data_IF_019179916006
#
_entry.id   IF_019179916006
#
_cell.length_a   1.000
_cell.length_b   1.000
_cell.length_c   1.000
_cell.angle_alpha   90.00
_cell.angle_beta   90.00
_cell.angle_gamma   90.00
#
_symmetry.space_group_name_H-M   'P 1'
#
loop_
_entity.id
_entity.type
_entity.pdbx_description
1 polymer ?
#
# COMPACT_ATOMS: atom_id res chain seq x y z
N UNK A 1 21.76 -38.31 39.42
CA UNK A 1 22.03 -39.15 38.48
C UNK A 1 21.24 -39.13 37.58
N UNK A 2 21.07 -37.86 36.60
CA UNK A 2 19.61 -38.02 35.62
C UNK A 2 20.57 -37.42 33.99
N UNK A 3 21.23 -39.01 33.60
CA UNK A 3 21.34 -38.71 32.50
C UNK A 3 20.18 -39.20 31.23
N UNK A 4 20.21 -38.65 30.14
CA UNK A 4 18.71 -38.32 29.57
C UNK A 4 18.16 -39.88 29.72
N UNK A 5 16.67 -39.61 29.75
CA UNK A 5 16.51 -40.87 30.31
C UNK A 5 15.25 -40.87 28.71
N UNK A 6 15.53 -40.58 27.47
CA UNK A 6 14.84 -40.88 26.77
C UNK A 6 15.35 -41.72 26.40
N UNK A 7 14.75 -43.42 25.51
CA UNK A 7 15.14 -44.23 24.60
C UNK A 7 15.88 -45.44 25.52
N UNK A 8 15.64 -45.16 27.09
CA UNK A 8 16.01 -46.43 28.05
C UNK A 8 14.62 -46.72 28.77
N UNK A 9 14.79 -47.85 28.83
CA UNK A 9 13.49 -49.03 29.20
C UNK A 9 13.87 -49.74 30.22
N UNK A 10 12.44 -49.87 31.03
CA UNK A 10 12.41 -50.97 32.12
C UNK A 10 11.82 -52.37 31.01
N UNK A 11 12.17 -53.36 30.88
CA UNK A 11 11.38 -54.05 30.57
C UNK A 11 11.74 -55.59 31.67
N UNK A 12 10.27 -56.03 31.72
CA UNK A 12 9.96 -56.98 32.90
C UNK A 12 9.39 -58.31 31.88
N UNK A 13 9.89 -59.46 31.91
CA UNK A 13 9.61 -60.76 31.61
C UNK A 13 8.87 -61.60 32.94
N UNK A 14 8.03 -62.28 32.77
CA UNK A 14 7.69 -63.97 33.48
C UNK A 14 8.10 -64.64 32.85
N UNK A 15 9.10 -65.47 33.30
CA UNK A 15 9.92 -66.93 33.29
C UNK A 15 9.04 -68.17 33.25
N UNK A 16 9.24 -69.47 32.56
CA UNK A 16 8.12 -70.55 32.79
C UNK A 16 8.20 -70.93 33.97
N UNK A 17 8.68 -70.68 35.12
CA UNK A 17 8.79 -70.90 36.31
C UNK A 17 8.15 -70.09 37.39
N UNK A 18 7.30 -69.16 37.20
CA UNK A 18 7.01 -68.01 38.41
C UNK A 18 8.33 -67.38 38.85
N UNK A 19 9.71 -67.18 37.82
CA UNK A 19 10.69 -65.87 38.09
C UNK A 19 10.81 -65.24 37.31
N UNK A 20 10.21 -64.14 38.04
CA UNK A 20 9.92 -62.61 37.34
C UNK A 20 11.69 -61.86 37.40
N UNK A 21 11.80 -61.34 36.18
CA UNK A 21 13.08 -60.13 36.26
C UNK A 21 12.41 -59.07 35.47
N UNK A 22 13.31 -58.06 35.77
CA UNK A 22 13.27 -56.79 35.42
C UNK A 22 14.56 -56.28 35.20
N UNK A 23 14.71 -55.57 33.91
CA UNK A 23 15.93 -55.00 33.48
C UNK A 23 15.89 -53.66 33.09
N UNK A 24 17.14 -52.74 33.39
CA UNK A 24 17.05 -51.75 33.14
C UNK A 24 17.94 -51.09 32.86
N UNK A 25 18.18 -50.82 30.96
CA UNK A 25 19.75 -50.50 30.64
C UNK A 25 19.94 -52.21 30.30
N UNK A 26 19.15 -53.12 30.09
CA UNK A 26 20.10 -54.24 30.21
C UNK A 26 20.84 -54.80 31.53
N UNK A 27 20.63 -54.14 32.37
CA UNK A 27 20.79 -54.66 33.77
C UNK A 27 19.54 -55.31 34.69
N UNK A 28 19.94 -56.20 35.10
CA UNK A 28 19.15 -56.88 35.87
C UNK A 28 18.92 -56.32 37.15
N UNK A 29 17.71 -55.97 37.98
CA UNK A 29 17.39 -55.07 38.87
C UNK A 29 17.67 -56.07 39.80
N UNK A 30 17.85 -55.59 41.03
CA UNK A 30 17.55 -56.67 42.09
C UNK A 30 16.31 -56.41 43.05
N UNK A 31 15.15 -57.08 43.17
CA UNK A 31 14.22 -56.33 43.19
C UNK A 31 14.41 -56.38 44.54
N UNK A 32 14.59 -58.00 45.21
CA UNK A 32 15.02 -58.40 46.68
C UNK A 32 14.79 -57.73 47.45
N UNK A 33 16.46 -56.24 46.94
CA UNK A 33 16.97 -55.53 47.73
C UNK A 33 16.43 -55.22 48.14
N UNK A 34 15.02 -54.52 47.58
CA UNK A 34 14.33 -53.19 47.82
C UNK A 34 12.96 -53.75 48.81
N UNK A 35 13.32 -55.13 49.69
CA UNK A 35 12.81 -55.20 50.76
C UNK A 35 13.18 -54.76 52.06
N UNK A 36 12.39 -54.11 52.69
CA UNK A 36 12.33 -53.60 54.18
C UNK A 36 11.88 -54.54 55.47
N UNK A 37 11.25 -55.56 54.72
CA UNK A 37 10.66 -56.64 56.15
C UNK A 37 11.35 -57.55 56.44
N UNK A 38 12.44 -57.25 57.07
CA UNK A 38 13.27 -58.57 57.98
C UNK A 38 12.62 -59.61 58.32
N UNK A 39 11.59 -59.89 59.00
CA UNK A 39 11.16 -60.53 59.50
C UNK A 39 10.15 -61.59 58.21
N UNK A 40 10.25 -61.29 57.13
CA UNK A 40 9.51 -62.14 56.14
C UNK A 40 10.20 -61.34 54.72
N UNK A 41 11.26 -62.34 54.49
CA UNK A 41 12.38 -61.45 53.67
C UNK A 41 11.43 -62.40 52.51
N UNK A 42 10.81 -61.60 51.61
CA UNK A 42 10.12 -61.53 49.79
C UNK A 42 11.28 -61.69 49.27
N UNK A 43 11.42 -63.31 48.67
CA UNK A 43 12.21 -63.65 47.16
C UNK A 43 12.02 -63.63 46.23
N UNK A 44 10.54 -63.54 45.88
CA UNK A 44 10.18 -63.34 44.59
C UNK A 44 9.14 -62.09 44.84
N UNK A 45 8.62 -61.25 43.59
CA UNK A 45 8.13 -60.49 43.05
C UNK A 45 7.19 -60.56 42.31
N UNK A 46 6.01 -60.05 42.37
CA UNK A 46 5.26 -59.99 40.85
C UNK A 46 3.98 -58.96 40.98
N UNK A 47 3.98 -58.70 39.28
CA UNK A 47 3.40 -57.77 39.04
C UNK A 47 1.78 -57.95 38.09
N UNK A 48 1.12 -56.66 38.21
CA UNK A 48 -0.78 -56.98 37.77
C UNK A 48 -1.26 -57.60 39.35
N UNK A 49 -1.28 -57.31 40.16
CA UNK A 49 -1.59 -57.13 41.69
C UNK A 49 -0.94 -56.25 42.24
N UNK A 50 -1.99 -55.69 44.21
CA UNK A 50 -1.50 -54.74 44.57
C UNK A 50 -0.95 -55.09 46.01
N UNK A 51 -0.44 -56.64 46.01
CA UNK A 51 0.18 -57.15 46.54
C UNK A 51 2.01 -56.81 46.89
N UNK A 52 2.44 -56.93 47.85
CA UNK A 52 3.96 -56.80 48.76
C UNK A 52 4.73 -57.09 47.38
N UNK A 53 4.59 -58.17 46.79
CA UNK A 53 5.21 -58.22 45.39
C UNK A 53 5.11 -56.85 44.90
N UNK A 54 4.36 -56.78 44.16
CA UNK A 54 4.41 -55.43 43.05
C UNK A 54 4.94 -54.39 43.75
N UNK A 55 4.26 -54.03 45.37
CA UNK A 55 4.89 -52.60 45.70
C UNK A 55 6.63 -52.93 45.65
N UNK A 56 7.11 -54.29 45.95
CA UNK A 56 8.29 -53.88 45.92
C UNK A 56 9.76 -54.26 44.15
N UNK A 57 8.42 -54.17 43.06
CA UNK A 57 8.82 -53.87 42.37
C UNK A 57 8.79 -52.39 42.15
N UNK A 58 7.55 -51.48 42.06
CA UNK A 58 7.36 -50.22 42.34
C UNK A 58 8.34 -49.57 42.76
N UNK A 59 8.88 -49.80 44.20
CA UNK A 59 10.00 -49.13 44.69
C UNK A 59 11.34 -49.74 44.31
N UNK A 60 11.61 -50.69 43.97
CA UNK A 60 12.46 -50.84 42.75
C UNK A 60 12.87 -49.81 41.23
N UNK A 61 11.74 -49.77 40.63
CA UNK A 61 11.66 -48.87 39.31
C UNK A 61 11.95 -47.42 39.97
N UNK A 62 11.28 -46.68 41.20
CA UNK A 62 11.25 -45.56 41.67
C UNK A 62 12.99 -45.22 42.01
N UNK A 63 13.29 -46.42 43.10
CA UNK A 63 14.46 -46.00 43.46
C UNK A 63 15.68 -45.94 42.42
N UNK A 64 15.32 -46.67 40.68
CA UNK A 64 16.41 -46.51 39.70
C UNK A 64 16.02 -45.06 39.26
N UNK A 65 15.25 -44.60 39.27
CA UNK A 65 14.86 -43.25 38.31
C UNK A 65 15.08 -41.74 39.15
N UNK A 66 14.46 -41.89 39.95
CA UNK A 66 14.06 -40.89 41.44
C UNK A 66 15.17 -40.92 42.42
N UNK A 67 14.89 -41.20 43.67
CA UNK A 67 15.34 -41.18 45.06
C UNK A 67 15.10 -42.58 46.04
N UNK A 68 15.82 -42.90 46.46
CA UNK A 68 15.27 -43.87 47.32
C UNK A 68 14.22 -43.84 48.44
N UNK A 69 14.20 -42.13 49.21
CA UNK A 69 13.27 -41.67 49.76
C UNK A 69 12.11 -41.80 49.17
N UNK A 70 11.96 -41.37 48.10
CA UNK A 70 10.69 -40.69 46.78
C UNK A 70 9.95 -42.57 46.74
N UNK A 71 10.94 -43.26 46.47
CA UNK A 71 10.63 -44.98 46.08
C UNK A 71 9.60 -45.26 47.32
N UNK A 72 10.31 -44.74 48.72
CA UNK A 72 9.94 -45.49 49.99
C UNK A 72 8.36 -45.02 50.47
N UNK A 73 8.21 -43.80 49.71
CA UNK A 73 7.10 -43.06 50.36
C UNK A 73 5.73 -43.57 48.97
N UNK A 74 6.09 -43.02 47.79
CA UNK A 74 5.26 -43.04 46.79
C UNK A 74 5.32 -45.11 46.01
N UNK A 75 5.96 -45.68 46.30
CA UNK A 75 5.58 -47.11 45.77
C UNK A 75 4.31 -47.46 45.95
N UNK A 76 3.59 -47.78 46.87
CA UNK A 76 2.18 -48.13 47.42
C UNK A 76 1.46 -46.83 46.18
N UNK A 77 1.78 -46.44 45.74
CA UNK A 77 1.03 -45.04 45.11
C UNK A 77 0.91 -45.42 43.41
N UNK A 78 2.40 -45.61 43.36
CA UNK A 78 2.70 -46.18 41.86
C UNK A 78 2.50 -47.59 41.71
N UNK A 79 2.47 -48.65 42.47
CA UNK A 79 2.17 -49.80 42.08
C UNK A 79 0.14 -49.46 41.96
N UNK A 80 -0.42 -48.88 42.58
CA UNK A 80 -1.83 -48.75 41.79
C UNK A 80 -2.18 -47.98 40.71
N UNK A 81 -1.49 -46.89 40.71
CA UNK A 81 -1.60 -46.33 39.19
C UNK A 81 -1.16 -46.59 38.10
N UNK A 82 0.00 -47.68 38.15
CA UNK A 82 1.05 -47.99 37.41
C UNK A 82 1.19 -49.41 37.05
N UNK A 83 1.85 -50.04 38.33
CA UNK A 83 2.26 -51.42 38.25
C UNK A 83 0.99 -52.30 37.97
N UNK A 84 0.07 -52.06 38.58
CA UNK A 84 -1.41 -52.75 38.50
C UNK A 84 -2.36 -53.20 37.15
N UNK A 85 -1.59 -52.04 36.09
CA UNK A 85 -2.25 -52.15 34.98
C UNK A 85 -1.69 -53.40 34.18
N UNK A 86 -0.40 -53.66 34.48
CA UNK A 86 0.74 -54.96 33.67
C UNK A 86 -0.17 -56.02 33.83
N UNK A 87 -1.22 -56.36 32.78
CA UNK A 87 -1.23 -57.51 33.33
C UNK A 87 -0.10 -58.74 31.94
N UNK A 88 0.25 -58.15 31.42
CA UNK A 88 0.98 -58.95 30.15
C UNK A 88 2.32 -59.66 30.98
N UNK A 89 2.61 -60.59 30.30
CA UNK A 89 3.64 -61.43 30.71
C UNK A 89 5.11 -60.69 30.28
N UNK A 90 5.33 -60.35 29.11
CA UNK A 90 6.06 -59.34 29.09
C UNK A 90 6.00 -57.46 28.61
N UNK A 91 6.58 -56.70 29.57
CA UNK A 91 5.97 -55.59 29.77
C UNK A 91 7.33 -54.55 28.81
N UNK A 92 6.85 -52.95 28.63
CA UNK A 92 7.99 -52.18 28.16
C UNK A 92 7.42 -50.93 28.46
N UNK A 93 8.23 -50.30 29.29
CA UNK A 93 7.56 -48.87 30.16
C UNK A 93 9.42 -47.63 30.02
N UNK A 94 8.79 -46.76 29.50
CA UNK A 94 9.93 -45.81 29.33
C UNK A 94 10.25 -44.87 30.54
N UNK A 95 11.73 -44.85 30.67
CA UNK A 95 12.04 -44.38 31.57
C UNK A 95 11.79 -43.06 31.83
N UNK A 96 11.22 -42.15 30.93
CA UNK A 96 10.73 -41.10 30.86
C UNK A 96 9.51 -40.87 31.33
N UNK A 97 8.57 -41.95 31.40
CA UNK A 97 7.05 -41.87 31.92
C UNK A 97 7.01 -42.59 33.13
N UNK A 98 8.01 -42.80 33.76
CA UNK A 98 8.46 -42.83 35.62
C UNK A 98 8.77 -41.53 35.76
N UNK A 99 9.80 -40.63 35.24
CA UNK A 99 9.86 -39.34 35.48
C UNK A 99 8.82 -38.58 35.32
N UNK A 100 7.93 -38.62 34.47
CA UNK A 100 6.62 -37.82 34.22
C UNK A 100 5.96 -37.58 35.15
N UNK A 101 5.43 -39.47 35.45
CA UNK A 101 4.93 -39.74 36.80
C UNK A 101 5.03 -39.13 38.54
N UNK A 102 6.50 -39.63 37.98
CA UNK A 102 7.42 -38.44 40.00
C UNK A 102 7.02 -37.17 39.53
N UNK A 103 7.27 -36.47 38.52
CA UNK A 103 7.26 -34.95 38.33
C UNK A 103 5.90 -34.39 38.86
N UNK A 104 4.66 -35.27 38.61
CA UNK A 104 3.31 -34.87 38.64
C UNK A 104 2.93 -35.35 39.91
N UNK A 105 3.54 -35.85 40.65
CA UNK A 105 2.94 -36.60 41.65
C UNK A 105 3.59 -36.10 43.10
N UNK A 106 4.93 -35.94 42.78
CA UNK A 106 5.81 -35.78 43.97
C UNK A 106 6.24 -33.99 43.91
N UNK A 107 7.25 -33.62 44.91
CA UNK A 107 7.65 -32.53 44.77
C UNK A 107 9.05 -32.60 44.54
N UNK A 108 9.43 -33.76 44.37
CA UNK A 108 10.67 -34.14 43.55
C UNK A 108 10.40 -33.77 42.02
N UNK A 109 11.44 -33.05 41.70
CA UNK A 109 11.99 -32.64 40.42
C UNK A 109 12.96 -33.30 39.78
N UNK A 110 12.71 -33.28 38.45
CA UNK A 110 13.71 -34.43 37.15
C UNK A 110 13.64 -33.51 36.68
N UNK A 111 14.85 -33.49 35.74
CA UNK A 111 14.88 -32.63 34.76
C UNK A 111 14.61 -33.68 33.66
N UNK A 112 13.83 -33.21 32.45
CA UNK A 112 13.06 -34.09 31.76
C UNK A 112 13.61 -32.78 30.54
N UNK A 113 14.89 -33.47 29.45
CA UNK A 113 15.13 -32.83 28.19
C UNK A 113 14.14 -32.43 27.35
N UNK A 114 12.65 -32.43 27.50
CA UNK A 114 11.59 -32.41 26.26
C UNK A 114 11.59 -31.01 26.00
N UNK A 115 11.89 -29.96 26.59
CA UNK A 115 11.65 -28.33 26.21
C UNK A 115 12.03 -28.30 24.98
N UNK A 116 13.07 -28.55 24.28
CA UNK A 116 14.07 -28.61 23.04
C UNK A 116 13.51 -29.06 21.72
N UNK A 117 12.40 -30.21 21.36
CA UNK A 117 11.59 -30.34 20.58
C UNK A 117 10.00 -29.40 20.19
N UNK A 118 10.30 -29.31 21.59
CA UNK A 118 8.57 -28.35 20.91
C UNK A 118 8.73 -27.70 20.69
N UNK A 119 9.98 -26.52 21.16
CA UNK A 119 10.59 -25.21 20.73
C UNK A 119 10.66 -24.89 19.33
N UNK A 120 11.22 -26.53 19.03
CA UNK A 120 12.11 -26.51 17.34
C UNK A 120 10.76 -26.64 16.82
N UNK A 121 9.73 -27.01 16.92
CA UNK A 121 8.62 -27.67 16.40
C UNK A 121 7.99 -25.79 16.06
N UNK A 122 7.78 -25.67 16.80
CA UNK A 122 6.79 -23.91 17.02
C UNK A 122 7.50 -22.46 16.25
N UNK A 123 9.20 -22.83 16.14
CA UNK A 123 10.30 -22.18 15.59
C UNK A 123 9.90 -22.62 14.26
N UNK A 124 9.67 -24.13 13.78
CA UNK A 124 9.39 -24.11 12.07
C UNK A 124 8.79 -23.59 12.01
N UNK A 125 7.34 -24.24 12.33
CA UNK A 125 5.66 -23.28 12.16
C UNK A 125 6.09 -22.16 11.82
N UNK A 126 6.47 -20.85 12.90
CA UNK A 126 6.50 -19.64 12.45
C UNK A 126 7.56 -19.24 11.21
N UNK A 127 8.24 -19.98 11.02
CA UNK A 127 9.18 -19.91 9.76
C UNK A 127 8.20 -20.32 8.65
N UNK A 128 7.80 -20.90 8.53
CA UNK A 128 6.73 -21.64 7.34
C UNK A 128 5.71 -20.75 7.63
N UNK A 129 5.01 -20.10 8.43
CA UNK A 129 4.26 -19.00 8.20
C UNK A 129 4.82 -17.39 7.83
N UNK A 130 6.21 -17.08 8.40
CA UNK A 130 6.74 -16.12 7.69
C UNK A 130 6.67 -16.24 6.06
N UNK A 131 7.62 -17.05 5.84
CA UNK A 131 7.49 -17.47 4.09
C UNK A 131 5.94 -17.61 3.30
N UNK A 132 5.37 -17.82 3.77
CA UNK A 132 4.18 -18.11 3.41
C UNK A 132 3.50 -16.61 3.47
N UNK A 133 3.37 -15.61 4.24
CA UNK A 133 3.34 -14.39 4.03
C UNK A 133 4.29 -13.22 2.87
N UNK A 134 5.35 -13.49 2.73
CA UNK A 134 6.09 -13.07 2.20
C UNK A 134 5.88 -13.68 0.87
N UNK A 135 5.66 -14.73 0.28
CA UNK A 135 4.68 -15.30 -0.71
C UNK A 135 3.59 -14.63 -1.09
N UNK A 136 2.53 -14.60 -0.29
CA UNK A 136 1.09 -13.89 -0.41
C UNK A 136 1.60 -12.22 -0.63
N UNK A 137 2.64 -11.75 -0.17
CA UNK A 137 2.83 -10.44 -0.30
C UNK A 137 3.73 -10.13 -1.98
N UNK A 138 3.80 -11.66 -2.49
CA UNK A 138 4.66 -11.46 -3.72
C UNK A 138 3.48 -11.32 -4.84
N UNK A 139 2.44 -11.97 -4.36
CA UNK A 139 1.51 -12.13 -5.63
C UNK A 139 0.39 -11.18 -5.38
N UNK A 140 0.16 -10.92 -4.29
CA UNK A 140 -0.61 -9.48 -4.07
C UNK A 140 0.14 -8.31 -5.16
N UNK A 141 1.69 -8.22 -5.19
CA UNK A 141 1.90 -6.95 -5.85
C UNK A 141 2.11 -7.30 -7.37
N UNK A 142 2.06 -8.63 -7.71
CA UNK A 142 1.93 -9.15 -8.92
C UNK A 142 0.59 -9.16 -9.55
N UNK A 143 -0.42 -9.19 -9.15
CA UNK A 143 -1.69 -8.98 -9.25
C UNK A 143 -1.97 -7.71 -9.51
N UNK A 144 -1.82 -6.54 -8.50
CA UNK A 144 -1.57 -5.48 -8.25
C UNK A 144 -0.88 -4.80 -10.08
N UNK A 145 0.11 -5.21 -10.19
CA UNK A 145 1.08 -4.78 -11.64
C UNK A 145 0.44 -5.46 -12.96
N UNK A 146 0.20 -6.23 -12.50
CA UNK A 146 -1.15 -7.20 -13.45
C UNK A 146 -2.33 -6.22 -14.09
N UNK A 147 -2.87 -5.54 -13.11
CA UNK A 147 -4.24 -4.75 -13.12
C UNK A 147 -3.75 -3.55 -13.71
N UNK A 148 -2.37 -2.82 -13.24
CA UNK A 148 -2.18 -1.53 -13.96
C UNK A 148 -1.78 -1.94 -15.36
N UNK A 149 -0.98 -2.83 -15.66
CA UNK A 149 -0.41 -3.05 -17.27
C UNK A 149 -2.25 -3.39 -18.16
N UNK A 150 -2.69 -3.74 -17.70
CA UNK A 150 -4.42 -4.44 -17.87
C UNK A 150 -4.98 -2.66 -18.14
N UNK A 151 -4.56 -1.72 -17.08
CA UNK A 151 -5.81 -0.91 -17.03
C UNK A 151 -4.72 0.64 -18.10
N UNK A 152 -3.72 0.10 -17.90
CA UNK A 152 -2.66 1.28 -19.03
C UNK A 152 -3.09 0.93 -20.81
N UNK A 153 -3.40 -0.67 -21.07
CA UNK A 153 -3.72 -1.11 -22.11
C UNK A 153 -4.93 -0.82 -22.54
N UNK A 154 -6.01 -0.69 -21.75
CA UNK A 154 -6.95 -0.56 -21.82
C UNK A 154 -7.62 1.09 -22.36
N UNK A 155 -6.38 1.48 -21.32
CA UNK A 155 -6.37 4.04 -21.88
C UNK A 155 -6.16 4.00 -23.46
N UNK A 156 -5.14 3.07 -23.46
CA UNK A 156 -4.10 2.99 -24.89
C UNK A 156 -5.13 2.84 -25.76
N UNK A 157 -6.24 1.56 -25.68
CA UNK A 157 -6.88 1.29 -26.76
C UNK A 157 -8.30 2.59 -27.07
N UNK A 158 -8.41 2.67 -25.89
CA UNK A 158 -9.68 3.90 -25.86
C UNK A 158 -9.16 5.08 -26.40
N UNK A 159 -7.64 5.42 -26.22
CA UNK A 159 -7.20 6.64 -26.60
C UNK A 159 -6.86 6.42 -28.36
N UNK A 160 -6.81 5.29 -28.76
CA UNK A 160 -6.27 5.09 -30.08
C UNK A 160 -7.60 4.90 -31.03
N UNK A 161 -8.29 4.52 -30.31
CA UNK A 161 -10.22 4.61 -31.05
C UNK A 161 -10.96 5.61 -31.10
N UNK A 162 -10.03 7.14 -29.91
CA UNK A 162 -11.12 8.18 -29.72
C UNK A 162 -10.09 8.90 -31.51
N UNK A 163 -8.49 8.73 -30.85
CA UNK A 163 -8.22 9.35 -32.71
C UNK A 163 -8.34 8.87 -33.68
N UNK A 164 -8.95 7.47 -34.04
CA UNK A 164 -9.32 7.12 -35.28
C UNK A 164 -10.87 7.38 -35.33
N UNK A 165 -11.82 7.70 -34.51
CA UNK A 165 -12.96 8.40 -34.45
C UNK A 165 -12.69 9.76 -34.83
N UNK A 166 -12.12 10.78 -34.04
CA UNK A 166 -11.76 12.05 -34.76
C UNK A 166 -11.32 12.15 -36.04
N UNK A 167 -10.19 11.28 -35.93
CA UNK A 167 -9.54 11.52 -37.55
C UNK A 167 -10.52 11.12 -38.52
N UNK A 168 -11.67 9.95 -38.78
CA UNK A 168 -12.65 9.71 -39.13
C UNK A 168 -13.68 10.73 -39.11
N UNK A 169 -13.84 11.55 -38.93
CA UNK A 169 -14.68 12.42 -38.51
C UNK A 169 -14.50 13.83 -39.29
N UNK A 170 -13.25 13.94 -39.05
CA UNK A 170 -12.25 15.08 -39.83
C UNK A 170 -12.30 15.03 -41.16
N UNK A 171 -12.06 13.56 -42.17
CA UNK A 171 -12.42 13.30 -42.80
C UNK A 171 -13.47 13.08 -43.48
N UNK A 172 -14.81 12.72 -43.05
CA UNK A 172 -16.13 12.87 -43.04
C UNK A 172 -16.76 14.57 -43.51
N UNK A 173 -16.10 15.20 -42.98
CA UNK A 173 -16.73 16.81 -42.72
C UNK A 173 -15.78 17.44 -43.70
N UNK A 174 -15.10 16.83 -44.58
CA UNK A 174 -14.39 18.03 -46.00
C UNK A 174 -15.28 18.61 -46.87
N UNK A 175 -15.15 20.46 -46.87
CA UNK A 175 -16.03 21.25 -47.33
C UNK A 175 -16.14 20.99 -48.83
N UNK A 176 -15.05 20.64 -49.40
CA UNK A 176 -15.28 20.35 -50.65
C UNK A 176 -15.74 19.06 -51.22
N UNK A 177 -15.63 17.84 -50.37
CA UNK A 177 -16.38 16.64 -50.74
C UNK A 177 -17.71 16.88 -50.32
N UNK A 178 -18.59 17.26 -49.67
CA UNK A 178 -19.86 17.68 -49.46
C UNK A 178 -20.49 19.18 -50.39
N UNK A 179 -19.46 19.61 -50.84
CA UNK A 179 -19.87 20.51 -52.08
C UNK A 179 -20.05 19.68 -53.44
N UNK A 180 -18.92 18.96 -53.66
CA UNK A 180 -19.41 18.07 -54.86
C UNK A 180 -20.56 17.29 -54.58
N UNK A 181 -20.52 16.52 -53.44
CA UNK A 181 -22.14 15.23 -53.57
C UNK A 181 -23.15 16.47 -53.63
N UNK A 182 -23.37 17.42 -53.05
CA UNK A 182 -24.63 18.44 -53.15
C UNK A 182 -25.30 19.18 -54.15
N UNK A 183 -23.77 19.53 -55.19
CA UNK A 183 -24.18 19.92 -56.13
C UNK A 183 -24.21 18.29 -57.80
N UNK A 184 -23.81 17.43 -57.15
CA UNK A 184 -23.49 16.28 -57.84
C UNK A 184 -22.39 16.42 -59.34
N UNK A 185 -21.48 16.89 -58.60
CA UNK A 185 -20.68 17.25 -59.62
C UNK A 185 -19.15 16.61 -59.38
N UNK A 186 -18.43 16.65 -60.37
CA UNK A 186 -16.70 15.76 -60.25
C UNK A 186 -15.82 16.64 -59.49
N UNK A 187 -14.21 16.80 -59.19
CA UNK A 187 -13.50 17.65 -58.79
C UNK A 187 -12.98 18.24 -59.84
N UNK A 188 -12.79 17.78 -61.07
CA UNK A 188 -12.37 18.81 -62.33
C UNK A 188 -13.81 19.51 -63.10
N UNK A 189 -15.12 19.41 -62.47
CA UNK A 189 -15.58 20.24 -62.90
C UNK A 189 -15.74 21.27 -61.88
N UNK A 190 -15.51 21.01 -60.77
CA UNK A 190 -15.21 22.30 -59.74
C UNK A 190 -14.26 23.19 -59.72
N UNK A 191 -13.27 22.49 -60.36
CA UNK A 191 -11.56 22.93 -60.63
C UNK A 191 -11.98 24.51 -62.01
N UNK A 192 -12.83 23.77 -62.74
CA UNK A 192 -12.96 24.47 -63.64
C UNK A 192 -14.07 25.61 -63.60
N UNK A 193 -15.02 25.52 -62.65
CA UNK A 193 -15.75 26.61 -62.06
C UNK A 193 -15.38 27.68 -61.24
N UNK A 194 -14.63 27.16 -60.69
CA UNK A 194 -13.33 27.94 -59.29
C UNK A 194 -12.27 28.88 -60.09
N UNK A 195 -12.11 28.65 -61.33
CA UNK A 195 -11.19 29.08 -62.02
C UNK A 195 -9.85 28.49 -61.50
N UNK A 196 -9.33 27.52 -60.83
CA UNK A 196 -8.35 27.02 -60.01
C UNK A 196 -8.07 25.62 -60.45
N UNK A 197 -6.46 25.75 -60.54
CA UNK A 197 -6.04 23.87 -60.93
C UNK A 197 -6.52 22.95 -59.68
N UNK A 198 -6.73 21.61 -60.77
CA UNK A 198 -7.23 20.82 -59.84
C UNK A 198 -6.62 20.15 -58.79
N UNK A 199 -5.03 20.49 -58.53
CA UNK A 199 -4.05 20.04 -57.66
C UNK A 199 -4.56 21.01 -56.46
N UNK A 200 -4.87 22.41 -56.58
CA UNK A 200 -5.73 22.98 -55.31
C UNK A 200 -6.80 22.78 -54.84
N UNK A 201 -7.65 22.07 -55.47
CA UNK A 201 -8.86 21.29 -55.14
C UNK A 201 -8.16 20.23 -54.26
N UNK A 202 -7.93 19.45 -54.57
CA UNK A 202 -6.94 18.04 -54.21
C UNK A 202 -6.09 18.40 -52.74
N UNK A 203 -5.55 20.04 -52.41
CA UNK A 203 -4.59 20.02 -51.72
C UNK A 203 -6.23 20.93 -50.62
N UNK A 204 -6.82 21.44 -50.98
CA UNK A 204 -8.09 21.56 -50.15
C UNK A 204 -8.68 20.29 -49.26
N UNK A 205 -9.27 19.16 -50.02
CA UNK A 205 -9.52 18.14 -49.87
C UNK A 205 -8.60 17.58 -48.58
N UNK A 206 -7.18 17.35 -49.10
CA UNK A 206 -6.69 16.20 -48.11
C UNK A 206 -6.11 17.27 -47.21
N UNK A 207 -5.64 18.29 -47.03
CA UNK A 207 -5.29 18.68 -45.79
C UNK A 207 -5.85 20.34 -44.99
N UNK A 208 -7.83 19.87 -45.56
CA UNK A 208 -8.59 20.78 -44.84
C UNK A 208 -8.35 22.35 -44.96
N UNK A 209 -7.91 22.48 -45.88
CA UNK A 209 -7.28 24.06 -46.09
C UNK A 209 -8.21 24.82 -46.21
N UNK A 210 -9.65 25.03 -46.59
CA UNK A 210 -10.37 25.64 -46.92
C UNK A 210 -11.39 26.20 -45.50
N UNK A 211 -11.31 25.78 -44.50
CA UNK A 211 -12.21 26.18 -43.11
C UNK A 211 -10.69 26.55 -42.54
N UNK A 212 -9.60 26.69 -42.65
CA UNK A 212 -8.44 27.08 -42.35
C UNK A 212 -7.90 28.53 -42.85
N UNK A 213 -8.09 28.67 -44.28
CA UNK A 213 -8.18 29.50 -44.77
C UNK A 213 -9.53 31.12 -44.54
N UNK A 214 -10.80 30.09 -44.35
CA UNK A 214 -11.94 30.93 -44.30
C UNK A 214 -11.85 31.83 -42.45
N UNK A 215 -11.17 30.85 -42.01
CA UNK A 215 -10.88 31.55 -40.11
C UNK A 215 -10.16 32.45 -40.46
N UNK A 216 -8.66 32.40 -40.90
CA UNK A 216 -7.71 33.68 -41.26
C UNK A 216 -8.57 34.85 -41.92
N UNK A 217 -9.15 34.64 -42.74
CA UNK A 217 -9.98 35.98 -43.65
C UNK A 217 -10.46 36.04 -42.65
N UNK A 218 -11.61 36.19 -41.54
CA UNK A 218 -12.85 36.49 -40.41
C UNK A 218 -12.07 37.14 -39.54
N UNK A 219 -10.37 36.73 -39.14
CA UNK A 219 -9.37 37.51 -38.46
C UNK A 219 -9.19 38.51 -39.04
N UNK A 220 -8.70 38.46 -40.00
CA UNK A 220 -8.32 39.84 -40.90
C UNK A 220 -9.79 41.03 -40.93
N UNK A 221 -10.74 40.27 -41.43
CA UNK A 221 -11.86 40.77 -41.47
C UNK A 221 -12.25 41.69 -40.03
N UNK A 222 -11.84 40.87 -39.38
CA UNK A 222 -12.13 41.70 -37.58
C UNK A 222 -11.41 42.81 -37.57
N UNK A 223 -9.65 42.36 -37.53
CA UNK A 223 -8.86 43.50 -37.47
C UNK A 223 -9.05 44.46 -38.40
N UNK A 224 -9.71 44.67 -39.58
CA UNK A 224 -9.86 45.72 -39.82
C UNK A 224 -10.58 46.32 -39.88
N UNK A 225 -11.88 45.98 -39.03
CA UNK A 225 -13.21 46.31 -38.44
C UNK A 225 -13.14 47.17 -37.38
N UNK A 226 -12.44 46.55 -36.28
CA UNK A 226 -11.39 46.96 -35.09
C UNK A 226 -10.80 48.37 -35.21
N UNK A 227 -9.60 47.94 -36.55
CA UNK A 227 -8.92 49.43 -36.95
C UNK A 227 -10.04 50.38 -37.14
N UNK A 228 -10.56 50.31 -37.85
CA UNK A 228 -12.03 51.69 -38.63
C UNK A 228 -12.22 51.98 -37.31
N UNK A 229 -12.68 51.47 -36.25
CA UNK A 229 -13.85 51.74 -35.09
C UNK A 229 -12.51 52.91 -34.66
N UNK A 230 -11.46 52.30 -33.89
CA UNK A 230 -10.40 52.92 -33.41
C UNK A 230 -10.01 54.42 -34.64
N UNK A 231 -9.86 54.22 -35.44
CA UNK A 231 -9.81 55.73 -36.21
C UNK A 231 -10.69 56.39 -36.31
N UNK A 232 -11.92 56.34 -36.33
CA UNK A 232 -13.36 56.99 -35.76
C UNK A 232 -13.18 57.17 -34.60
N UNK A 233 -12.92 56.79 -33.26
CA UNK A 233 -12.88 57.07 -32.19
C UNK A 233 -11.74 58.39 -32.22
N UNK A 234 -10.43 58.20 -32.90
CA UNK A 234 -9.41 59.13 -32.85
C UNK A 234 -9.76 60.72 -33.11
N UNK A 235 -10.34 60.65 -34.72
CA UNK A 235 -10.88 61.49 -35.35
C UNK A 235 -12.38 62.18 -34.80
N UNK A 236 -12.82 61.41 -33.41
CA UNK A 236 -13.86 62.18 -32.32
C UNK A 236 -12.67 62.96 -31.49
N UNK A 237 -11.74 62.55 -30.74
CA UNK A 237 -11.55 62.89 -30.31
C UNK A 237 -10.66 64.23 -30.76
N UNK A 238 -9.75 63.95 -31.59
CA UNK A 238 -9.30 65.41 -32.55
C UNK A 238 -10.43 66.32 -32.43
N UNK A 239 -11.32 66.00 -33.06
CA UNK A 239 -11.93 67.51 -33.60
C UNK A 239 -12.67 67.58 -31.97
N UNK A 240 -12.71 67.17 -31.02
CA UNK A 240 -12.79 67.89 -29.60
C UNK A 240 -11.87 68.52 -28.86
N UNK A 241 -10.76 68.00 -28.95
CA UNK A 241 -9.20 68.46 -28.78
C UNK A 241 -9.42 69.48 -29.86
N UNK A 242 -9.68 69.94 -30.74
CA UNK A 242 -9.76 71.11 -31.37
C UNK A 242 -10.69 71.91 -31.13
N UNK A 243 -12.02 71.48 -30.40
CA UNK A 243 -13.13 73.20 -30.30
C UNK A 243 -12.28 73.61 -29.41
N UNK A 244 -11.49 72.35 -27.94
CA UNK A 244 -11.21 72.93 -27.05
C UNK A 244 -10.08 74.43 -27.37
N UNK A 245 -9.24 73.84 -28.28
CA UNK A 245 -7.94 74.92 -28.45
C UNK A 245 -8.78 75.96 -29.01
N UNK A 246 -10.03 75.95 -29.80
CA UNK A 246 -10.48 77.17 -30.45
C UNK A 246 -11.31 77.86 -28.76
N UNK A 247 -11.65 77.17 -27.87
CA UNK A 247 -12.53 78.17 -26.99
C UNK A 247 -11.71 78.63 -26.08
N UNK A 248 -10.48 77.90 -25.60
CA UNK A 248 -9.12 78.98 -24.98
C UNK A 248 -8.12 79.92 -26.05
N UNK A 249 -8.52 80.07 -27.11
CA UNK A 249 -8.15 80.62 -27.87
C UNK A 249 -9.14 81.75 -27.92
N UNK A 250 -9.93 81.93 -27.81
CA UNK A 250 -11.33 83.00 -27.53
C UNK A 250 -11.18 83.30 -26.43
N UNK A 251 -10.94 82.70 -25.55
CA UNK A 251 -10.77 83.37 -23.99
C UNK A 251 -9.39 84.14 -23.60
N UNK A 252 -8.65 83.44 -24.57
CA UNK A 252 -7.00 84.33 -23.94
C UNK A 252 -7.28 85.50 -25.46
N UNK A 253 -7.85 85.80 -26.05
CA UNK A 253 -8.65 87.10 -27.14
C UNK A 253 -9.05 88.03 -26.03
N UNK A 254 -10.56 87.51 -25.30
CA UNK A 254 -10.94 88.11 -24.12
C UNK A 254 -9.98 89.40 -22.82
N UNK A 255 -8.97 87.89 -22.09
CA UNK A 255 -7.91 88.51 -21.69
C UNK A 255 -6.82 89.56 -22.26
N UNK A 256 -6.55 89.11 -23.48
CA UNK A 256 -5.61 90.34 -24.12
C UNK A 256 -6.60 91.79 -24.46
N UNK A 257 -7.70 91.55 -24.54
CA UNK A 257 -8.27 92.76 -24.96
C UNK A 257 -8.70 93.38 -23.52
N UNK A 258 -9.29 92.35 -22.21
CA UNK A 258 -9.17 93.60 -21.49
C UNK A 258 -7.86 93.99 -20.32
N UNK A 259 -6.83 93.18 -20.81
CA UNK A 259 -5.47 93.65 -20.47
C UNK A 259 -5.22 95.51 -21.14
N UNK A 260 -5.20 95.07 -22.49
CA UNK A 260 -5.43 96.52 -22.71
C UNK A 260 -6.26 97.57 -22.68
N UNK A 261 -7.59 96.98 -22.41
CA UNK A 261 -8.29 97.93 -21.11
C UNK A 261 -7.62 98.70 -20.06
N UNK A 262 -6.83 97.13 -19.61
CA UNK A 262 -6.75 97.82 -17.91
C UNK A 262 -5.24 99.08 -18.29
N UNK A 263 -4.29 98.44 -19.30
CA UNK A 263 -3.47 99.15 -19.37
C UNK A 263 -3.40 100.57 -19.90
N UNK A 264 -4.55 101.30 -21.06
CA UNK A 264 -5.31 102.19 -21.40
C UNK A 264 -5.61 103.16 -20.11
N UNK A 265 -6.35 102.30 -19.43
CA UNK A 265 -6.63 102.68 -17.74
C UNK A 265 -5.72 103.34 -17.05
N UNK A 266 -4.93 102.61 -16.77
CA UNK A 266 -3.46 103.11 -15.63
C UNK A 266 -2.81 104.21 -17.27
N UNK A 267 -2.44 104.10 -18.06
CA UNK A 267 -1.80 105.54 -18.82
C UNK A 267 -2.89 106.79 -18.59
N UNK A 268 -4.23 106.28 -18.07
CA UNK A 268 -4.67 107.81 -18.23
C UNK A 268 -5.04 108.10 -16.72
N UNK A 269 -4.74 107.10 -15.74
CA UNK A 269 -4.67 107.97 -13.97
C UNK A 269 -3.15 108.81 -14.34
N UNK A 270 -3.66 110.32 -13.92
CA UNK A 270 -2.64 110.85 -14.00
C UNK A 270 -1.60 110.64 -12.23
N UNK A 271 -0.98 109.46 -12.13
CA UNK A 271 -0.36 108.67 -10.96
C UNK A 271 0.52 110.36 -10.45
N UNK A 272 0.90 110.94 -10.92
CA UNK A 272 1.83 112.00 -9.91
C UNK A 272 1.01 113.23 -9.42
N UNK A 273 -0.14 113.68 -9.91
CA UNK A 273 -1.05 114.25 -9.37
C UNK A 273 -1.87 113.50 -8.31
N UNK A 274 -2.06 112.22 -8.25
CA UNK A 274 -3.00 111.41 -7.46
C UNK A 274 -2.24 111.18 -5.96
N UNK A 275 -0.58 111.01 -6.57
CA UNK A 275 0.64 111.43 -5.23
C UNK A 275 0.74 112.34 -4.40
N UNK A 276 0.68 113.36 -5.41
CA UNK A 276 0.64 115.25 -5.03
C UNK A 276 -0.30 114.72 -3.32
N UNK A 277 -1.49 114.85 -4.35
CA UNK A 277 -3.01 114.45 -3.18
C UNK A 277 -2.40 113.94 -1.94
N UNK A 278 -2.09 112.69 -1.94
CA UNK A 278 -1.51 111.64 -0.93
C UNK A 278 -0.70 112.10 -0.19
N UNK A 279 0.30 113.05 -0.40
CA UNK A 279 1.38 113.42 0.62
C UNK A 279 1.33 114.37 1.18
N UNK A 280 -0.13 115.09 0.38
CA UNK A 280 -0.59 116.70 1.57
C UNK A 280 -1.47 116.30 2.66
N UNK A 281 -1.87 114.53 2.55
CA UNK A 281 -2.65 113.86 3.42
C UNK A 281 -1.52 113.84 4.88
#
# INVERSE_FOLDING_TARGET
MAGNLKGKYFVASRGFYGTNSVTYKNIEIDVAKYNHDYANPITSFDWGNTEKGANLLANAILSTIASPTVARIYANKYTQDVIQKFQEDEWKMEAIEVARWVNKNTNYKIDIDEDDELKAKEDEAKRKEEEAAKEARRIKREEEFQRQVREKLAKRAHDSEKTKKEAHKILTNNVVDNLCKELNIKYETLAKILDVELDTINNWRLENEMPKLARKAMEFYKAGVSFKEKNSQLKAQNNNLQEQLDKKETEMSLFEKDLNNYKKFITSLDIPQIYKKFKEL
#
